data_IF_377929819546
#
_entry.id   IF_377929819546
#
_cell.length_a   1.000
_cell.length_b   1.000
_cell.length_c   1.000
_cell.angle_alpha   90.00
_cell.angle_beta   90.00
_cell.angle_gamma   90.00
#
_symmetry.space_group_name_H-M   'P 1'
#
loop_
_entity.id
_entity.type
_entity.pdbx_description
1 polymer ?
#
# COMPACT_ATOMS: atom_id res chain seq x y z
N UNK A 1 6.50 -39.19 -11.37
CA UNK A 1 6.82 -38.22 -11.70
C UNK A 1 6.30 -37.70 -10.43
N UNK A 2 7.10 -37.07 -9.75
CA UNK A 2 6.62 -36.89 -8.04
C UNK A 2 5.77 -35.51 -8.11
N UNK A 3 6.50 -34.63 -8.64
CA UNK A 3 6.22 -33.03 -8.87
C UNK A 3 4.41 -32.72 -9.76
N UNK A 4 4.48 -33.58 -10.13
CA UNK A 4 2.39 -33.68 -11.54
C UNK A 4 1.82 -33.67 -10.12
N UNK A 5 1.90 -34.87 -9.77
CA UNK A 5 1.22 -35.19 -8.72
C UNK A 5 1.22 -34.40 -7.32
N UNK A 6 1.73 -33.62 -6.93
CA UNK A 6 2.50 -32.82 -5.95
C UNK A 6 1.63 -31.56 -6.51
N UNK A 7 1.56 -31.02 -7.32
CA UNK A 7 0.95 -29.86 -8.05
C UNK A 7 -0.29 -30.39 -8.15
N UNK A 8 -0.98 -31.07 -8.66
CA UNK A 8 -2.41 -31.95 -9.02
C UNK A 8 -2.92 -31.57 -7.44
N UNK A 9 -2.38 -32.19 -5.90
CA UNK A 9 -2.89 -31.68 -4.60
C UNK A 9 -2.64 -30.66 -4.44
N UNK A 10 -1.74 -29.48 -4.70
CA UNK A 10 -1.70 -28.40 -3.82
C UNK A 10 -2.99 -27.09 -4.63
N UNK A 11 -3.48 -27.78 -6.13
CA UNK A 11 -4.69 -27.13 -6.34
C UNK A 11 -4.08 -25.30 -6.45
N UNK A 12 -4.62 -24.79 -6.78
CA UNK A 12 -4.42 -23.60 -6.74
C UNK A 12 -4.03 -22.65 -5.69
N UNK A 13 -2.32 -22.17 -5.44
CA UNK A 13 -1.82 -21.60 -4.41
C UNK A 13 -2.07 -20.27 -4.21
N UNK A 14 -2.65 -19.83 -5.57
CA UNK A 14 -2.34 -18.02 -5.91
C UNK A 14 -3.53 -17.65 -5.38
N UNK A 15 -3.49 -16.34 -4.81
CA UNK A 15 -4.57 -15.47 -4.27
C UNK A 15 -5.62 -15.33 -5.56
N UNK A 16 -7.21 -15.31 -5.16
CA UNK A 16 -8.03 -14.73 -5.58
C UNK A 16 -8.27 -13.22 -5.81
N UNK A 17 -7.14 -12.37 -4.69
CA UNK A 17 -7.66 -11.12 -4.35
C UNK A 17 -6.84 -10.35 -5.57
N UNK A 18 -7.90 -9.55 -6.18
CA UNK A 18 -8.90 -8.55 -5.04
C UNK A 18 -10.28 -8.87 -5.02
N UNK A 19 -10.71 -10.54 -6.25
CA UNK A 19 -12.02 -10.54 -5.96
C UNK A 19 -12.68 -11.35 -5.01
N UNK A 20 -11.76 -12.23 -4.01
CA UNK A 20 -11.87 -12.32 -3.11
C UNK A 20 -10.72 -11.88 -1.79
N UNK A 21 -11.43 -11.64 -0.67
CA UNK A 21 -10.18 -11.73 0.60
C UNK A 21 -9.42 -12.95 0.99
N UNK A 22 -8.00 -12.53 0.79
CA UNK A 22 -7.31 -13.56 1.43
C UNK A 22 -6.97 -13.43 2.85
N UNK A 23 -6.27 -14.46 3.40
CA UNK A 23 -6.26 -14.68 4.72
C UNK A 23 -4.87 -14.09 5.23
N UNK A 24 -4.01 -13.62 4.44
CA UNK A 24 -3.07 -12.82 4.55
C UNK A 24 -2.96 -11.32 5.57
N UNK A 25 -3.29 -10.13 5.03
CA UNK A 25 -3.92 -9.44 5.87
C UNK A 25 -4.18 -9.59 7.32
N UNK A 26 -4.55 -10.87 7.81
CA UNK A 26 -5.02 -10.99 9.40
C UNK A 26 -3.82 -11.38 10.17
N UNK A 27 -2.71 -11.30 9.02
CA UNK A 27 -0.83 -11.04 10.41
C UNK A 27 -0.45 -10.00 9.67
N UNK A 28 -1.04 -9.06 8.74
CA UNK A 28 -0.58 -8.30 8.54
C UNK A 28 -1.03 -6.52 9.06
N UNK A 29 0.36 -5.76 10.07
CA UNK A 29 -0.52 -4.39 11.31
C UNK A 29 -0.86 -3.64 9.93
N UNK A 30 -0.73 -3.46 8.70
CA UNK A 30 -1.17 -2.57 7.59
C UNK A 30 -0.37 -1.20 8.12
N UNK A 31 -1.55 -0.61 7.54
CA UNK A 31 -0.84 0.78 7.34
C UNK A 31 -0.94 1.76 8.80
N UNK A 32 -0.36 2.59 8.83
CA UNK A 32 -0.39 3.67 10.11
C UNK A 32 -2.09 4.44 9.56
N UNK A 33 -2.95 4.31 10.42
CA UNK A 33 -4.14 5.66 10.61
C UNK A 33 -4.76 6.23 11.57
N UNK A 34 -5.31 7.16 11.64
CA UNK A 34 -5.50 8.14 12.25
C UNK A 34 -6.90 7.94 13.17
N UNK A 35 -6.98 7.04 14.18
CA UNK A 35 -8.22 6.79 14.55
C UNK A 35 -9.23 7.82 14.72
N UNK A 36 -10.47 7.30 14.44
CA UNK A 36 -11.87 8.19 14.61
C UNK A 36 -12.62 8.55 15.45
N UNK A 37 -11.55 8.30 16.30
CA UNK A 37 -11.91 9.14 17.76
C UNK A 37 -12.40 10.80 17.96
N UNK A 38 -13.45 11.06 18.29
CA UNK A 38 -13.92 12.40 18.62
C UNK A 38 -12.98 13.52 18.35
N UNK A 39 -13.06 14.10 17.19
CA UNK A 39 -12.34 15.36 16.28
C UNK A 39 -12.07 16.46 18.00
N UNK A 40 -12.94 16.26 18.60
CA UNK A 40 -13.21 17.51 19.74
C UNK A 40 -12.30 17.45 21.19
N UNK A 41 -11.19 16.51 20.87
CA UNK A 41 -10.92 16.02 22.36
C UNK A 41 -9.08 15.13 22.06
N UNK A 42 -8.77 15.78 21.03
CA UNK A 42 -6.94 15.24 20.16
C UNK A 42 -6.22 16.40 20.95
N UNK A 43 -5.28 15.99 22.22
CA UNK A 43 -4.11 16.65 22.42
C UNK A 43 -3.73 16.91 21.20
N UNK A 44 -2.83 18.14 21.24
CA UNK A 44 -1.70 18.30 20.08
C UNK A 44 -0.57 17.35 19.73
N UNK A 45 -0.52 17.17 18.98
CA UNK A 45 0.71 15.42 18.40
C UNK A 45 2.01 16.20 17.82
N UNK A 46 3.05 16.34 18.50
CA UNK A 46 4.09 17.01 17.96
C UNK A 46 5.13 16.44 16.93
N UNK A 47 4.68 17.03 15.75
CA UNK A 47 5.30 16.67 14.21
C UNK A 47 6.86 15.88 14.63
N UNK A 48 7.57 16.17 15.99
CA UNK A 48 8.97 14.94 16.19
C UNK A 48 9.25 13.79 16.31
N UNK A 49 7.38 13.46 16.73
CA UNK A 49 7.07 12.22 16.99
C UNK A 49 7.43 11.36 15.70
N UNK A 50 7.35 11.56 14.43
CA UNK A 50 7.78 11.14 13.60
C UNK A 50 8.93 11.60 12.99
N UNK A 51 9.89 10.31 12.94
CA UNK A 51 11.13 10.22 12.04
C UNK A 51 11.26 10.52 10.80
N UNK A 52 9.87 10.68 9.62
CA UNK A 52 10.29 11.32 8.36
C UNK A 52 9.44 12.52 8.42
N UNK A 53 8.78 13.10 9.25
CA UNK A 53 7.54 14.31 9.30
C UNK A 53 6.39 13.79 8.24
N UNK A 54 6.26 12.64 8.59
CA UNK A 54 4.65 12.41 7.87
C UNK A 54 3.31 12.60 8.96
N UNK A 55 3.99 13.28 10.09
CA UNK A 55 2.75 13.82 11.04
C UNK A 55 2.67 15.49 10.56
N UNK A 56 1.33 15.62 10.52
CA UNK A 56 1.26 17.17 10.11
C UNK A 56 0.02 17.56 11.25
N UNK A 57 -0.48 19.21 11.21
CA UNK A 57 -1.61 19.64 11.68
C UNK A 57 -2.25 20.28 10.81
N UNK A 58 -3.87 20.12 10.36
CA UNK A 58 -4.21 20.74 9.70
C UNK A 58 -4.76 21.95 10.21
N UNK A 59 -5.06 22.92 9.55
CA UNK A 59 -5.64 24.49 10.06
C UNK A 59 -6.78 24.98 11.19
N UNK A 60 -7.23 23.50 11.39
CA UNK A 60 -8.33 23.68 12.49
C UNK A 60 -7.33 22.84 13.78
N UNK A 61 -6.55 22.68 13.84
CA UNK A 61 -5.70 21.55 14.84
C UNK A 61 -5.81 20.09 14.92
N UNK A 62 -6.80 19.85 13.62
CA UNK A 62 -6.82 18.10 13.39
C UNK A 62 -5.40 16.98 13.08
N UNK A 63 -4.78 16.55 13.94
CA UNK A 63 -3.62 15.89 13.63
C UNK A 63 -3.83 15.60 12.13
N UNK A 64 -2.39 15.13 11.55
CA UNK A 64 -2.72 14.29 9.56
C UNK A 64 -1.23 13.68 9.55
N UNK A 65 -1.61 12.81 8.68
CA UNK A 65 -0.72 11.90 8.72
C UNK A 65 -0.55 11.22 6.68
N UNK A 66 1.03 11.62 6.11
CA UNK A 66 0.84 11.83 5.19
C UNK A 66 1.82 10.35 4.90
N UNK A 67 0.81 9.31 4.46
CA UNK A 67 1.25 8.06 4.00
C UNK A 67 2.20 7.77 2.64
N UNK A 68 2.55 8.87 1.96
CA UNK A 68 3.63 8.88 1.24
C UNK A 68 4.52 9.08 1.41
N UNK A 69 5.18 9.39 3.19
CA UNK A 69 6.26 9.73 3.77
C UNK A 69 5.57 8.87 4.89
N UNK A 70 5.01 8.18 5.46
CA UNK A 70 4.97 7.32 5.94
C UNK A 70 5.99 5.49 6.09
N UNK A 71 6.85 5.56 6.61
CA UNK A 71 7.40 4.33 6.78
C UNK A 71 7.20 3.20 7.70
N UNK A 72 6.09 3.26 8.16
CA UNK A 72 5.18 2.14 8.64
C UNK A 72 6.22 1.68 10.12
N UNK A 73 6.48 2.25 10.78
CA UNK A 73 7.46 2.39 11.86
C UNK A 73 7.30 1.98 12.96
N UNK A 74 5.14 2.25 13.07
CA UNK A 74 4.74 2.34 13.89
C UNK A 74 4.62 3.27 15.27
N UNK A 75 5.88 3.52 15.27
CA UNK A 75 6.37 4.92 16.53
C UNK A 75 4.67 5.78 17.17
N UNK A 76 4.54 6.05 16.24
CA UNK A 76 3.42 7.06 16.91
C UNK A 76 2.31 6.08 17.36
N UNK A 77 2.25 4.86 17.21
CA UNK A 77 1.26 4.26 17.52
C UNK A 77 1.63 3.62 18.69
N UNK A 78 2.66 3.03 19.31
CA UNK A 78 3.59 3.19 20.33
C UNK A 78 3.08 3.86 21.65
N UNK A 79 3.46 5.24 20.80
CA UNK A 79 3.64 6.72 22.04
C UNK A 79 2.10 7.07 22.22
N UNK A 80 1.43 7.01 20.80
CA UNK A 80 -0.19 7.68 20.88
C UNK A 80 -1.06 6.98 20.39
N UNK A 81 -1.33 5.77 21.30
CA UNK A 81 -2.44 4.63 20.84
C UNK A 81 -3.93 5.02 20.80
N UNK A 82 -4.04 6.27 21.48
CA UNK A 82 -5.28 7.07 21.39
C UNK A 82 -5.43 8.23 20.36
N UNK A 83 -4.54 8.28 19.36
CA UNK A 83 -4.65 8.96 18.10
C UNK A 83 -4.48 8.13 17.23
N UNK A 84 -3.17 6.87 16.86
CA UNK A 84 -3.03 6.26 15.82
C UNK A 84 -3.35 4.75 16.23
N UNK A 85 -3.66 4.39 15.15
CA UNK A 85 -3.72 2.99 14.98
C UNK A 85 -3.09 2.04 13.64
N UNK A 86 -3.17 1.22 14.00
CA UNK A 86 -3.03 0.26 12.62
C UNK A 86 -4.23 -0.33 11.63
N UNK A 87 -4.50 -0.31 10.35
CA UNK A 87 -5.41 -0.41 9.82
C UNK A 87 -4.97 -2.10 8.97
N UNK A 88 -5.60 -2.76 8.71
CA UNK A 88 -4.80 -4.13 7.64
C UNK A 88 -5.37 -3.66 6.37
N UNK A 89 -4.70 -2.61 6.28
CA UNK A 89 -4.76 -1.79 4.46
C UNK A 89 -3.49 -2.06 3.82
N UNK A 90 -3.53 -2.71 2.69
CA UNK A 90 -2.55 -3.36 1.66
C UNK A 90 -2.92 -1.96 0.60
N UNK A 91 -3.59 -1.69 0.04
CA UNK A 91 -3.97 -1.13 -0.45
C UNK A 91 -4.09 0.72 -0.42
N UNK A 92 -2.63 1.38 -0.61
CA UNK A 92 -2.04 2.90 0.06
C UNK A 92 -1.80 3.48 -1.01
N UNK A 93 -2.31 2.65 -2.02
CA UNK A 93 -1.53 4.11 -3.52
C UNK A 93 -2.59 4.82 -4.26
N UNK A 94 -2.11 6.29 -4.80
CA UNK A 94 -3.09 7.01 -4.94
C UNK A 94 -2.81 7.45 -6.28
N UNK A 95 -3.74 8.65 -6.89
CA UNK A 95 -2.78 9.19 -8.50
C UNK A 95 -3.39 10.87 -8.03
N UNK A 96 -3.50 11.12 -6.96
CA UNK A 96 -3.34 12.31 -5.87
C UNK A 96 -2.61 12.50 -4.62
N UNK A 97 -1.82 13.58 -4.76
CA UNK A 97 -0.72 13.35 -3.36
C UNK A 97 -1.84 13.37 -2.19
N UNK A 98 -2.66 14.35 -2.35
CA UNK A 98 -3.55 14.86 -1.25
C UNK A 98 -4.37 13.89 -0.59
N UNK A 99 -4.35 12.93 -1.50
CA UNK A 99 -5.69 11.66 -1.39
C UNK A 99 -4.37 10.73 -0.33
N UNK A 100 -3.09 10.82 -0.70
CA UNK A 100 -2.61 10.03 0.68
C UNK A 100 -2.08 10.79 1.85
N UNK A 101 -2.87 11.48 2.28
CA UNK A 101 -2.70 12.51 3.09
C UNK A 101 -3.87 12.26 4.02
N UNK A 102 -3.90 11.82 5.21
CA UNK A 102 -5.29 10.89 6.21
C UNK A 102 -5.74 12.48 7.42
N UNK A 103 -6.90 12.50 7.38
CA UNK A 103 -7.90 12.23 6.63
C UNK A 103 -7.75 12.37 5.27
N UNK A 104 -8.37 11.80 3.90
CA UNK A 104 -7.92 11.83 2.71
C UNK A 104 -9.05 12.91 2.47
N UNK A 105 -8.54 13.48 1.09
CA UNK A 105 -9.23 14.33 0.18
C UNK A 105 -10.05 13.46 -0.59
N UNK A 106 -11.05 13.00 -1.03
CA UNK A 106 -11.54 11.88 -1.81
C UNK A 106 -11.10 12.21 -3.19
N UNK A 107 -10.75 11.01 -4.24
CA UNK A 107 -9.93 11.17 -5.87
C UNK A 107 -11.80 10.74 -6.05
N UNK A 108 -11.97 11.86 -7.08
CA UNK A 108 -13.06 11.40 -7.81
C UNK A 108 -13.28 10.74 -8.75
N UNK A 109 -14.24 9.67 -8.54
CA UNK A 109 -14.04 8.80 -9.56
C UNK A 109 -14.29 9.02 -11.11
N UNK A 110 -14.21 10.31 -11.73
CA UNK A 110 -14.04 10.87 -12.91
C UNK A 110 -12.31 11.40 -13.07
N UNK A 111 -11.55 11.52 -11.92
CA UNK A 111 -10.32 11.63 -11.96
C UNK A 111 -9.70 10.35 -12.29
N UNK A 112 -9.97 8.98 -11.01
CA UNK A 112 -9.70 8.11 -11.20
C UNK A 112 -9.66 7.42 -12.82
N UNK A 113 -11.03 7.41 -14.05
CA UNK A 113 -11.43 7.35 -14.87
C UNK A 113 -10.56 7.71 -15.85
N UNK A 114 -10.10 9.23 -16.12
CA UNK A 114 -9.18 9.67 -16.96
C UNK A 114 -7.95 8.92 -16.99
N UNK A 115 -7.70 8.95 -15.67
CA UNK A 115 -6.38 8.66 -15.59
C UNK A 115 -5.77 7.11 -16.15
N UNK A 116 -6.55 6.10 -15.33
CA UNK A 116 -7.15 4.86 -16.07
C UNK A 116 -6.84 5.02 -17.87
N UNK A 117 -7.60 5.34 -18.26
CA UNK A 117 -7.85 5.76 -19.85
C UNK A 117 -7.07 6.31 -20.35
N UNK A 118 -5.54 7.72 -19.73
CA UNK A 118 -5.05 7.51 -20.15
C UNK A 118 -3.57 7.17 -20.65
N UNK A 119 -3.80 6.33 -19.08
CA UNK A 119 -2.73 4.82 -19.32
C UNK A 119 -2.98 4.10 -20.23
N UNK A 120 -4.49 3.37 -20.57
CA UNK A 120 -4.64 2.29 -21.40
C UNK A 120 -4.32 3.04 -22.62
N UNK A 121 -4.34 4.48 -23.12
CA UNK A 121 -3.80 4.61 -24.54
C UNK A 121 -2.34 4.57 -23.86
N UNK A 122 -1.74 5.03 -23.61
CA UNK A 122 0.01 5.19 -23.37
C UNK A 122 0.42 3.48 -23.48
N UNK A 123 -0.25 2.83 -22.97
CA UNK A 123 0.15 1.20 -23.05
C UNK A 123 -0.34 0.52 -23.57
N UNK A 124 -1.29 0.97 -24.69
CA UNK A 124 -1.71 0.12 -26.19
C UNK A 124 -0.92 -0.78 -26.66
N UNK A 125 0.24 0.13 -27.17
CA UNK A 125 1.68 -0.50 -27.87
C UNK A 125 2.08 -1.79 -27.06
N UNK A 126 2.28 -1.82 -26.34
CA UNK A 126 2.57 -2.60 -25.38
C UNK A 126 1.51 -3.93 -25.38
N UNK A 127 0.61 -4.03 -25.60
CA UNK A 127 -0.53 -4.78 -25.59
C UNK A 127 -0.09 -5.65 -24.44
N UNK A 128 -0.36 -7.46 -24.75
CA UNK A 128 0.22 -8.35 -23.58
C UNK A 128 1.10 -8.51 -22.62
N UNK A 129 2.52 -8.26 -23.92
CA UNK A 129 4.06 -8.30 -23.70
C UNK A 129 4.43 -7.07 -22.83
N UNK A 130 4.52 -7.36 -21.74
CA UNK A 130 5.84 -6.41 -21.08
C UNK A 130 6.44 -7.12 -20.38
N UNK A 131 7.95 -6.58 -20.59
CA UNK A 131 9.32 -7.06 -20.49
C UNK A 131 9.93 -6.30 -19.60
N UNK A 132 10.13 -6.59 -18.62
CA UNK A 132 10.28 -6.14 -17.20
C UNK A 132 11.79 -6.51 -17.35
N UNK A 133 13.03 -5.42 -17.15
CA UNK A 133 14.26 -5.79 -16.98
C UNK A 133 14.93 -4.86 -15.62
N UNK A 134 15.36 -5.54 -14.71
CA UNK A 134 15.97 -5.00 -13.51
C UNK A 134 17.41 -5.13 -14.00
N UNK A 135 17.72 -3.29 -13.57
CA UNK A 135 19.42 -3.67 -13.37
C UNK A 135 19.79 -2.85 -12.11
N UNK A 136 20.92 -3.32 -11.59
CA UNK A 136 21.58 -3.20 -9.92
C UNK A 136 22.18 -1.90 -10.44
N UNK A 137 22.10 -0.88 -10.10
CA UNK A 137 22.91 0.34 -10.29
C UNK A 137 23.72 0.66 -8.48
N UNK A 138 23.50 -0.48 -7.79
CA UNK A 138 24.16 -0.36 -6.39
C UNK A 138 22.98 -0.57 -5.37
N UNK A 139 22.00 -1.14 -5.42
CA UNK A 139 21.25 -1.29 -4.16
C UNK A 139 21.68 -2.40 -2.86
N UNK A 140 20.97 -1.98 -1.94
CA UNK A 140 21.03 -2.78 -0.79
C UNK A 140 20.63 -4.33 -0.71
N UNK A 141 20.24 -4.64 -1.82
CA UNK A 141 19.72 -5.92 -2.53
C UNK A 141 18.28 -6.21 -2.09
N UNK A 142 17.66 -5.23 -1.28
CA UNK A 142 15.99 -5.18 -0.81
C UNK A 142 15.34 -5.19 -2.32
N UNK A 143 14.94 -4.31 -3.06
CA UNK A 143 14.37 -4.22 -4.39
C UNK A 143 14.97 -5.28 -5.22
N UNK A 144 15.89 -6.40 -5.29
CA UNK A 144 15.90 -7.20 -5.79
C UNK A 144 15.24 -8.36 -5.22
N UNK A 145 14.70 -8.39 -4.17
CA UNK A 145 13.96 -9.63 -3.62
C UNK A 145 12.79 -9.21 -3.36
N UNK A 146 12.20 -7.71 -3.65
CA UNK A 146 10.68 -7.27 -3.99
C UNK A 146 10.32 -8.04 -5.55
N UNK A 147 11.34 -7.60 -6.47
CA UNK A 147 11.04 -8.23 -7.79
C UNK A 147 11.26 -9.32 -7.76
N UNK A 148 12.27 -10.33 -7.10
CA UNK A 148 11.92 -11.87 -6.95
C UNK A 148 10.59 -12.62 -6.88
N UNK A 149 10.09 -11.71 -5.93
CA UNK A 149 8.73 -11.45 -5.00
C UNK A 149 7.37 -11.72 -6.14
N UNK A 150 7.82 -11.02 -7.27
CA UNK A 150 6.67 -10.32 -7.90
C UNK A 150 6.47 -12.02 -9.33
N UNK A 151 7.23 -13.05 -9.35
CA UNK A 151 6.97 -14.33 -9.43
C UNK A 151 6.55 -15.52 -8.54
N UNK A 152 6.22 -14.92 -7.32
CA UNK A 152 5.74 -15.98 -6.23
C UNK A 152 4.23 -16.29 -6.42
N UNK A 153 3.61 -17.07 -6.32
CA UNK A 153 2.40 -17.91 -6.75
C UNK A 153 1.16 -16.45 -6.35
N UNK A 154 1.76 -16.24 -5.12
CA UNK A 154 0.71 -15.06 -4.61
C UNK A 154 0.56 -14.10 -5.37
N UNK A 155 1.65 -13.32 -6.34
CA UNK A 155 1.30 -12.02 -7.18
C UNK A 155 1.45 -12.77 -8.05
N UNK A 156 2.22 -13.81 -8.63
CA UNK A 156 1.83 -14.30 -10.43
C UNK A 156 1.75 -13.30 -11.47
N UNK A 157 2.82 -12.43 -11.54
CA UNK A 157 2.71 -11.80 -12.17
C UNK A 157 2.62 -11.75 -13.88
N UNK A 158 2.79 -13.30 -13.85
CA UNK A 158 2.60 -13.97 -15.70
C UNK A 158 1.11 -14.37 -15.70
N UNK A 159 0.45 -14.19 -14.97
CA UNK A 159 -0.81 -13.99 -15.43
C UNK A 159 -1.79 -12.96 -15.82
N UNK A 160 -1.39 -11.79 -15.39
CA UNK A 160 -1.72 -10.75 -16.13
C UNK A 160 -0.97 -10.24 -17.42
#
# INVERSE_FOLDING_TARGET
MPWVTRGLRNGVLTSSYPRRPDGYGANWHGAVTIRPTTRAARPPVARALCPTGAIGTAGDGTPTLDAGRCIGCGRCVARRPDVFGFEPLTEVASLARGALVVPPSEESEAAVATARAGLARRVKALRRSVHVRHVDAGSDGSDEWEIAALTNPVYDVHRL
#
